data_IF_598453005290
#
_entry.id   IF_598453005290
#
_cell.length_a   1.000
_cell.length_b   1.000
_cell.length_c   1.000
_cell.angle_alpha   90.00
_cell.angle_beta   90.00
_cell.angle_gamma   90.00
#
_symmetry.space_group_name_H-M   'P 1'
#
loop_
_entity.id
_entity.type
_entity.pdbx_description
1 polymer ?
#
# COMPACT_ATOMS: atom_id res chain seq x y z
N UNK A 1 -13.15 -23.34 -8.27
CA UNK A 1 -11.55 -23.23 -7.79
C UNK A 1 -11.27 -21.96 -7.89
N UNK A 2 -10.89 -20.76 -7.05
CA UNK A 2 -9.88 -19.34 -7.13
C UNK A 2 -9.18 -19.21 -7.91
N UNK A 3 -8.71 -18.26 -8.96
CA UNK A 3 -7.70 -18.43 -10.03
C UNK A 3 -7.58 -16.68 -9.79
N UNK A 4 -6.57 -16.76 -9.57
CA UNK A 4 -6.00 -14.82 -9.02
C UNK A 4 -5.33 -13.95 -9.90
N UNK A 5 -5.80 -12.88 -10.79
CA UNK A 5 -5.42 -12.32 -11.59
C UNK A 5 -4.76 -10.66 -10.68
N UNK A 6 -3.61 -10.55 -10.22
CA UNK A 6 -3.22 -9.40 -9.47
C UNK A 6 -2.78 -8.60 -10.58
N UNK A 7 -3.42 -6.92 -10.89
CA UNK A 7 -3.24 -6.17 -11.53
C UNK A 7 -2.58 -5.03 -10.74
N UNK A 8 -1.23 -4.28 -10.81
CA UNK A 8 -0.48 -3.39 -9.85
C UNK A 8 -0.12 -4.08 -9.23
N UNK A 9 0.44 -5.52 -8.90
CA UNK A 9 0.99 -6.45 -8.21
C UNK A 9 1.81 -5.72 -6.78
N UNK A 10 2.46 -4.73 -7.35
CA UNK A 10 3.28 -4.12 -6.00
C UNK A 10 4.52 -4.85 -5.60
N UNK A 11 4.97 -5.41 -4.33
CA UNK A 11 5.69 -6.30 -3.83
C UNK A 11 5.12 -7.49 -3.32
N UNK A 12 3.68 -7.59 -3.47
CA UNK A 12 2.37 -8.55 -3.21
C UNK A 12 1.93 -8.55 -2.21
N UNK A 13 1.82 -7.33 -1.15
CA UNK A 13 0.98 -6.97 -0.13
C UNK A 13 -0.43 -7.31 -0.21
N UNK A 14 -1.17 -7.08 -1.33
CA UNK A 14 -2.47 -7.53 -1.83
C UNK A 14 -2.84 -9.08 -1.97
N UNK A 15 -1.91 -9.61 -2.73
CA UNK A 15 -2.28 -11.04 -3.86
C UNK A 15 -1.23 -11.68 -3.58
N UNK A 16 0.17 -11.98 -2.80
CA UNK A 16 0.44 -12.89 -2.42
C UNK A 16 0.27 -13.69 -1.41
N UNK A 17 -1.00 -13.48 -0.72
CA UNK A 17 -1.25 -14.24 0.60
C UNK A 17 -2.24 -14.89 -0.35
N UNK A 18 -3.02 -15.36 -1.51
CA UNK A 18 -3.93 -16.03 -2.43
C UNK A 18 -2.84 -17.11 -2.76
N UNK A 19 -3.70 -17.99 -2.09
CA UNK A 19 -3.33 -19.65 -2.67
C UNK A 19 -2.96 -19.84 -4.00
N UNK A 20 -3.27 -19.31 -5.11
CA UNK A 20 -3.56 -19.73 -6.56
C UNK A 20 -3.57 -18.68 -7.15
N UNK A 21 -2.44 -17.77 -7.20
CA UNK A 21 -1.94 -16.12 -8.01
C UNK A 21 -1.80 -16.68 -9.54
N UNK A 22 -2.47 -16.55 -10.47
CA UNK A 22 -2.01 -17.36 -11.70
C UNK A 22 -1.15 -16.23 -12.44
N UNK A 23 -1.20 -15.07 -12.19
CA UNK A 23 -0.33 -14.10 -13.07
C UNK A 23 -0.72 -12.85 -11.71
N UNK A 24 1.21 -12.24 -11.21
CA UNK A 24 0.36 -11.19 -10.84
C UNK A 24 1.84 -10.25 -12.11
N UNK A 25 1.35 -8.92 -12.18
CA UNK A 25 1.37 -7.75 -13.17
C UNK A 25 1.68 -6.58 -12.22
N UNK A 26 3.58 -5.83 -12.62
CA UNK A 26 3.37 -4.60 -12.26
C UNK A 26 4.64 -4.07 -13.26
N UNK A 27 4.32 -2.64 -13.68
CA UNK A 27 4.93 -2.25 -14.83
C UNK A 27 6.84 -1.71 -14.27
N UNK A 28 6.84 -1.55 -13.04
CA UNK A 28 7.74 -1.61 -12.45
C UNK A 28 8.85 -2.54 -12.33
N UNK A 29 10.02 -2.39 -12.76
CA UNK A 29 11.31 -3.84 -12.73
C UNK A 29 11.65 -4.08 -11.25
N UNK A 30 11.82 -2.95 -10.31
CA UNK A 30 12.36 -2.74 -9.05
C UNK A 30 11.15 -3.68 -7.95
N UNK A 31 10.21 -3.78 -8.34
CA UNK A 31 8.99 -4.05 -7.68
C UNK A 31 8.95 -5.36 -8.39
N UNK A 32 9.05 -5.73 -9.10
CA UNK A 32 9.22 -7.15 -9.83
C UNK A 32 9.82 -7.98 -9.41
N UNK A 33 10.79 -7.42 -9.35
CA UNK A 33 12.38 -8.25 -8.84
C UNK A 33 12.33 -8.57 -7.30
N UNK A 34 11.65 -7.68 -7.00
CA UNK A 34 11.32 -7.53 -4.85
C UNK A 34 10.27 -8.63 -5.02
N UNK A 35 9.41 -8.56 -5.65
CA UNK A 35 8.03 -9.55 -5.40
C UNK A 35 9.18 -11.41 -5.50
N UNK A 36 9.60 -10.97 -6.75
CA UNK A 36 10.31 -12.26 -7.21
C UNK A 36 10.90 -13.11 -6.58
N UNK A 37 11.93 -12.37 -6.01
CA UNK A 37 12.85 -12.55 -5.11
C UNK A 37 12.13 -13.52 -3.47
N UNK A 38 10.65 -12.93 -3.32
CA UNK A 38 10.22 -13.74 -2.14
C UNK A 38 9.09 -14.30 -2.44
N UNK A 39 8.72 -14.25 -3.56
CA UNK A 39 7.62 -15.57 -4.23
C UNK A 39 8.15 -16.29 -5.67
N UNK A 40 8.79 -17.30 -5.77
CA UNK A 40 9.45 -17.21 -6.78
C UNK A 40 8.59 -18.55 -7.39
N UNK A 41 7.77 -19.29 -6.70
CA UNK A 41 6.61 -19.92 -7.38
C UNK A 41 5.59 -19.09 -8.21
N UNK A 42 5.11 -17.90 -7.81
CA UNK A 42 4.34 -17.40 -8.54
C UNK A 42 4.84 -16.64 -9.84
N UNK A 43 3.55 -16.54 -10.89
CA UNK A 43 4.12 -16.10 -12.24
C UNK A 43 4.62 -14.47 -12.24
N UNK A 44 4.90 -13.95 -12.15
CA UNK A 44 5.70 -12.41 -11.92
C UNK A 44 5.75 -11.55 -13.13
N UNK A 45 5.20 -11.05 -13.76
CA UNK A 45 5.76 -10.25 -15.19
C UNK A 45 5.65 -8.77 -15.19
N UNK A 46 6.81 -8.56 -15.57
CA UNK A 46 6.74 -6.66 -15.77
C UNK A 46 6.26 -6.81 -17.10
N UNK A 47 4.77 -6.01 -16.74
CA UNK A 47 4.70 -5.31 -18.38
C UNK A 47 3.61 -4.34 -17.77
N UNK A 48 3.05 -3.80 -18.57
CA UNK A 48 1.74 -2.85 -18.49
C UNK A 48 0.52 -3.37 -18.96
N UNK A 49 -0.22 -3.14 -18.38
CA UNK A 49 -1.72 -3.83 -18.26
C UNK A 49 -2.42 -2.78 -19.66
N UNK A 50 -2.00 -1.74 -19.86
CA UNK A 50 -2.87 -0.65 -20.51
C UNK A 50 -2.19 -1.16 -21.99
N UNK A 51 -1.41 -2.38 -22.40
CA UNK A 51 -0.55 -2.73 -23.84
C UNK A 51 -0.57 -4.58 -23.77
N UNK A 52 -1.17 -5.27 -22.55
CA UNK A 52 -0.79 -6.81 -22.54
C UNK A 52 -2.67 -6.85 -23.14
N UNK A 53 -2.23 -7.78 -24.01
CA UNK A 53 -3.49 -8.46 -24.66
C UNK A 53 -3.81 -9.69 -24.09
N UNK A 54 -3.26 -10.66 -23.72
CA UNK A 54 -3.13 -11.82 -22.96
C UNK A 54 -3.32 -12.00 -21.26
N UNK A 55 -4.32 -12.50 -21.00
CA UNK A 55 -4.36 -13.36 -19.75
C UNK A 55 -4.50 -14.69 -19.31
N UNK A 56 -3.76 -15.02 -18.44
CA UNK A 56 -4.06 -16.46 -18.03
C UNK A 56 -5.50 -16.53 -17.65
N UNK A 57 -6.31 -18.29 -17.76
CA UNK A 57 -7.49 -18.28 -16.98
C UNK A 57 -7.58 -17.92 -16.03
N UNK A 58 -8.49 -16.99 -15.56
CA UNK A 58 -8.72 -16.33 -14.11
C UNK A 58 -10.72 -15.85 -14.05
N UNK A 59 -10.84 -15.97 -12.33
CA UNK A 59 -12.10 -15.57 -12.22
C UNK A 59 -11.82 -14.26 -11.46
N UNK A 60 -11.12 -14.89 -10.34
CA UNK A 60 -10.40 -13.01 -9.71
C UNK A 60 -9.51 -12.14 -9.87
N UNK A 61 -9.91 -10.76 -9.63
CA UNK A 61 -9.03 -9.60 -10.27
C UNK A 61 -8.90 -9.09 -8.62
N UNK A 62 -7.25 -8.89 -8.36
CA UNK A 62 -6.91 -8.31 -7.55
C UNK A 62 -5.95 -7.00 -7.56
N UNK A 63 -6.09 -5.27 -7.17
CA UNK A 63 -5.23 -4.71 -7.27
C UNK A 63 -5.19 -2.92 -6.88
N UNK A 64 -4.62 -2.85 -6.58
CA UNK A 64 -4.20 -1.03 -6.18
C UNK A 64 -4.00 -0.34 -7.17
N UNK A 65 -4.98 0.44 -7.56
CA UNK A 65 -5.06 0.90 -8.90
C UNK A 65 -4.33 2.21 -8.25
N UNK A 66 -3.98 3.21 -9.48
CA UNK A 66 -3.11 4.51 -9.00
C UNK A 66 -4.01 5.47 -8.47
N UNK A 67 -3.43 6.42 -7.60
CA UNK A 67 -4.74 7.11 -6.62
C UNK A 67 -4.30 8.52 -7.41
N UNK A 68 -3.84 8.91 -8.58
CA UNK A 68 -4.14 9.78 -9.17
C UNK A 68 -5.07 10.56 -9.46
N UNK A 69 -5.52 12.14 -8.96
CA UNK A 69 -6.47 12.95 -9.18
C UNK A 69 -7.55 12.57 -10.62
N UNK A 70 -9.04 11.84 -10.45
CA UNK A 70 -9.49 11.96 -11.82
C UNK A 70 -10.43 13.30 -12.03
N UNK A 71 -10.57 14.25 -12.41
CA UNK A 71 -11.37 14.68 -12.34
C UNK A 71 -13.21 14.04 -12.90
N UNK A 72 -14.17 14.72 -13.41
CA UNK A 72 -15.46 14.30 -13.43
C UNK A 72 -15.11 14.54 -15.13
N UNK A 73 -14.47 15.23 -16.07
CA UNK A 73 -14.49 15.48 -17.07
C UNK A 73 -13.25 14.33 -17.38
N UNK A 74 -12.49 13.95 -16.70
CA UNK A 74 -11.29 12.72 -17.17
C UNK A 74 -12.09 11.53 -17.17
N UNK A 75 -13.44 11.58 -16.07
CA UNK A 75 -13.69 10.35 -15.87
C UNK A 75 -14.97 10.20 -17.14
N UNK A 76 -15.52 11.66 -17.50
CA UNK A 76 -16.42 11.57 -19.11
C UNK A 76 -15.37 11.36 -20.50
N UNK A 77 -14.47 11.46 -20.19
CA UNK A 77 -13.09 11.51 -21.43
C UNK A 77 -12.79 10.30 -21.72
N UNK A 78 -13.02 9.34 -21.12
CA UNK A 78 -12.49 7.72 -20.53
C UNK A 78 -11.14 7.65 -20.71
N UNK A 79 -10.54 7.04 -21.66
CA UNK A 79 -9.69 6.30 -22.14
C UNK A 79 -8.54 7.62 -22.69
N UNK A 80 -9.10 9.10 -22.87
CA UNK A 80 -8.27 10.27 -23.13
C UNK A 80 -7.77 10.99 -21.68
N UNK A 81 -7.89 10.51 -20.98
CA UNK A 81 -7.04 11.04 -19.76
C UNK A 81 -6.59 10.07 -19.18
N UNK A 82 -4.93 9.90 -19.90
CA UNK A 82 -3.82 9.11 -19.69
C UNK A 82 -3.80 8.47 -18.30
N UNK A 83 -4.37 9.38 -16.89
CA UNK A 83 -4.21 9.12 -15.89
C UNK A 83 -5.23 8.23 -15.43
N UNK A 84 -6.47 8.42 -16.04
CA UNK A 84 -7.90 7.20 -15.56
C UNK A 84 -7.63 6.07 -16.41
N UNK A 85 -6.73 6.00 -17.72
CA UNK A 85 -6.06 4.89 -18.78
C UNK A 85 -6.52 3.25 -17.69
N UNK A 86 -5.74 3.17 -16.39
CA UNK A 86 -5.18 2.35 -15.62
C UNK A 86 -6.66 1.68 -14.96
N UNK A 87 -7.57 3.07 -14.54
CA UNK A 87 -8.69 2.57 -14.23
C UNK A 87 -9.84 1.70 -15.18
N UNK A 88 -10.01 2.24 -16.18
CA UNK A 88 -10.98 1.83 -17.30
C UNK A 88 -10.40 0.52 -17.58
N UNK A 89 -9.03 0.26 -17.96
CA UNK A 89 -8.34 -1.15 -18.16
C UNK A 89 -9.14 -2.19 -17.17
N UNK A 90 -8.57 -1.67 -15.92
CA UNK A 90 -9.01 -2.34 -14.46
C UNK A 90 -10.95 -2.91 -14.86
N UNK A 91 -11.65 -2.07 -15.21
CA UNK A 91 -12.72 -2.57 -15.00
C UNK A 91 -13.23 -2.97 -16.57
N UNK A 92 -12.54 -3.14 -17.66
CA UNK A 92 -12.52 -3.79 -18.83
C UNK A 92 -11.84 -5.31 -18.58
N UNK A 93 -11.25 -5.54 -17.78
CA UNK A 93 -10.61 -6.67 -17.31
C UNK A 93 -11.81 -7.01 -16.27
N UNK A 94 -12.68 -6.84 -15.36
CA UNK A 94 -13.46 -7.03 -14.03
C UNK A 94 -15.03 -7.37 -15.60
N UNK A 95 -14.97 -6.71 -16.56
CA UNK A 95 -16.38 -7.20 -17.04
C UNK A 95 -16.33 -8.02 -18.48
N UNK A 96 -15.12 -9.00 -17.85
CA UNK A 96 -15.07 -10.82 -18.53
C UNK A 96 -15.80 -11.60 -18.09
N UNK A 97 -16.74 -12.10 -19.07
CA UNK A 97 -17.61 -12.79 -18.33
C UNK A 97 -17.05 -14.27 -17.10
N UNK A 98 -15.99 -14.66 -17.28
CA UNK A 98 -15.56 -15.69 -16.56
C UNK A 98 -14.83 -14.93 -15.18
N UNK A 99 -14.90 -13.09 -14.97
CA UNK A 99 -14.32 -13.19 -13.95
C UNK A 99 -15.92 -12.91 -12.52
N UNK A 100 -15.43 -13.88 -12.11
CA UNK A 100 -16.84 -14.07 -10.61
C UNK A 100 -16.78 -13.23 -9.45
N UNK A 101 -15.56 -12.45 -9.16
CA UNK A 101 -15.19 -11.80 -8.45
C UNK A 101 -13.94 -10.86 -8.40
N UNK A 102 -13.68 -9.22 -7.43
CA UNK A 102 -12.55 -8.60 -7.40
C UNK A 102 -12.50 -8.08 -6.00
N UNK A 103 -11.25 -7.55 -5.80
CA UNK A 103 -11.20 -6.63 -4.80
C UNK A 103 -9.71 -5.83 -4.95
N UNK A 104 -10.67 -4.35 -5.16
CA UNK A 104 -9.92 -3.18 -5.40
C UNK A 104 -9.03 -2.64 -4.48
N UNK A 105 -8.07 -2.06 -4.25
CA UNK A 105 -7.56 -0.60 -3.37
C UNK A 105 -7.30 0.56 -4.25
N UNK A 106 -7.64 1.53 -2.57
CA UNK A 106 -7.42 3.04 -3.04
C UNK A 106 -6.87 3.34 -1.68
N UNK A 107 -6.66 4.77 -1.70
CA UNK A 107 -6.16 5.71 -0.42
C UNK A 107 -7.76 6.03 0.20
N UNK A 108 -7.95 6.50 1.35
CA UNK A 108 -9.39 6.53 1.84
C UNK A 108 -10.01 8.03 1.51
N UNK A 109 -9.07 8.66 1.19
CA UNK A 109 -9.16 9.88 0.32
C UNK A 109 -9.81 10.14 -0.97
N UNK A 110 -9.95 8.54 -1.37
CA UNK A 110 -10.64 8.91 -2.16
C UNK A 110 -12.22 8.51 -2.43
N UNK A 111 -12.41 8.29 -1.46
CA UNK A 111 -14.25 8.24 -0.77
C UNK A 111 -14.84 9.70 -0.75
N UNK A 112 -13.91 10.47 -0.69
CA UNK A 112 -14.30 12.06 -0.75
C UNK A 112 -13.73 12.69 -1.84
N UNK A 113 -13.42 12.15 -2.94
CA UNK A 113 -12.73 12.60 -3.95
C UNK A 113 -13.85 13.22 -4.98
N UNK A 114 -13.37 14.43 -5.07
CA UNK A 114 -14.34 15.02 -5.90
C UNK A 114 -15.72 15.25 -5.38
N UNK A 115 -15.69 15.41 -3.96
CA UNK A 115 -17.23 15.54 -3.62
C UNK A 115 -17.80 14.00 -3.45
N UNK A 116 -17.06 12.93 -3.86
CA UNK A 116 -17.82 11.63 -3.51
C UNK A 116 -18.12 11.14 -4.74
N UNK A 117 -17.62 12.16 -6.11
CA UNK A 117 -18.73 11.54 -7.24
C UNK A 117 -18.10 10.36 -8.00
N UNK A 118 -16.53 10.71 -8.01
CA UNK A 118 -15.65 9.52 -8.54
C UNK A 118 -16.10 8.06 -7.76
N UNK A 119 -15.78 7.81 -6.57
CA UNK A 119 -16.64 6.98 -5.77
C UNK A 119 -17.74 5.94 -6.19
N UNK A 120 -18.77 7.09 -6.79
CA UNK A 120 -19.99 6.90 -6.56
C UNK A 120 -20.29 6.25 -8.21
N UNK A 121 -19.59 6.85 -8.44
CA UNK A 121 -19.67 6.25 -10.68
C UNK A 121 -18.78 5.28 -10.52
N UNK A 122 -18.06 4.67 -9.94
CA UNK A 122 -16.94 3.87 -9.89
C UNK A 122 -17.96 2.32 -9.32
N UNK A 123 -18.97 2.95 -7.90
CA UNK A 123 -19.97 1.63 -7.70
C UNK A 123 -21.00 1.23 -8.81
N UNK A 124 -21.20 2.56 -8.88
CA UNK A 124 -22.65 1.98 -10.34
C UNK A 124 -21.92 1.50 -11.51
N UNK A 125 -21.13 1.96 -11.69
CA UNK A 125 -20.35 1.08 -13.11
C UNK A 125 -20.04 -0.69 -12.88
N UNK A 126 -19.33 -0.87 -11.62
CA UNK A 126 -19.08 -2.39 -11.29
C UNK A 126 -20.46 -2.68 -10.92
N UNK A 127 -21.44 -2.36 -10.43
CA UNK A 127 -22.96 -2.99 -10.22
C UNK A 127 -23.48 -2.62 -11.88
N UNK A 128 -23.26 -1.90 -12.55
CA UNK A 128 -24.27 -2.08 -13.68
C UNK A 128 -23.47 -3.20 -14.77
N UNK A 129 -22.12 -3.79 -14.31
CA UNK A 129 -21.25 -5.08 -14.79
C UNK A 129 -22.26 -6.20 -14.23
N UNK A 130 -23.26 -6.35 -13.29
CA UNK A 130 -23.84 -7.29 -12.88
C UNK A 130 -23.06 -7.64 -11.56
N UNK A 131 -22.24 -6.67 -10.72
CA UNK A 131 -21.78 -7.18 -9.41
C UNK A 131 -22.57 -6.74 -8.40
N UNK A 132 -22.48 -7.61 -7.34
CA UNK A 132 -23.14 -7.20 -6.02
C UNK A 132 -22.00 -6.91 -4.89
N UNK A 133 -21.31 -5.22 -5.00
CA UNK A 133 -20.21 -4.45 -4.37
C UNK A 133 -20.62 -3.93 -2.92
N UNK A 134 -19.35 -4.34 -1.87
CA UNK A 134 -19.08 -3.83 -1.06
C UNK A 134 -17.92 -2.70 -0.87
N UNK A 135 -17.88 -1.98 0.38
CA UNK A 135 -16.52 -1.56 0.41
C UNK A 135 -16.25 -1.21 1.97
N UNK A 136 -14.96 -1.40 2.37
CA UNK A 136 -14.24 -1.62 3.72
C UNK A 136 -13.34 -0.18 3.74
N UNK A 137 -13.17 0.26 4.95
CA UNK A 137 -12.31 1.15 5.40
C UNK A 137 -11.60 0.16 6.63
N UNK A 138 -10.41 0.42 6.29
CA UNK A 138 -9.65 -0.32 6.92
C UNK A 138 -8.32 0.40 7.61
N UNK A 139 -7.66 0.15 8.60
CA UNK A 139 -6.50 1.11 8.93
C UNK A 139 -5.46 -0.22 9.47
N UNK A 140 -4.38 -0.31 8.99
CA UNK A 140 -3.22 -0.97 9.35
C UNK A 140 -2.65 -1.23 10.55
N UNK A 141 -2.96 -0.25 11.64
CA UNK A 141 -2.82 -0.42 12.84
C UNK A 141 -3.95 -0.77 13.82
N UNK A 142 -4.86 -1.23 13.31
CA UNK A 142 -6.07 -2.27 13.31
C UNK A 142 -5.50 -3.32 13.10
N UNK A 143 -4.74 -4.19 12.61
CA UNK A 143 -4.54 -5.06 11.86
C UNK A 143 -3.09 -6.10 12.28
N UNK A 144 -2.34 -6.01 12.80
CA UNK A 144 -0.76 -6.21 13.13
C UNK A 144 0.15 -5.87 13.17
N UNK A 145 0.18 -4.28 12.18
CA UNK A 145 1.44 -3.29 12.30
C UNK A 145 1.32 -2.09 13.03
N UNK A 146 2.03 -1.77 13.10
CA UNK A 146 2.47 -0.09 14.30
C UNK A 146 1.98 0.74 13.14
N UNK A 147 1.52 1.03 11.42
CA UNK A 147 1.31 2.15 11.12
C UNK A 147 0.39 2.87 11.08
N UNK A 148 -0.47 3.85 11.17
CA UNK A 148 -1.53 4.97 10.96
C UNK A 148 -1.71 4.67 9.36
N UNK A 149 -2.30 3.86 8.67
CA UNK A 149 -2.66 3.88 7.20
C UNK A 149 -4.00 3.35 7.33
N UNK A 150 -4.67 4.18 6.50
CA UNK A 150 -5.95 3.89 5.88
C UNK A 150 -6.26 3.36 4.67
N UNK A 151 -6.98 2.94 4.07
CA UNK A 151 -7.15 2.47 2.96
C UNK A 151 -8.51 1.77 2.38
N UNK A 152 -9.56 2.11 1.26
CA UNK A 152 -10.48 1.68 1.22
C UNK A 152 -10.09 0.34 0.44
N UNK A 153 -11.00 -1.22 0.43
CA UNK A 153 -11.07 -1.80 -0.29
C UNK A 153 -12.77 -2.07 -1.12
N UNK A 154 -12.48 -2.26 -2.51
CA UNK A 154 -13.88 -1.83 -3.13
C UNK A 154 -13.93 -3.76 -3.58
N UNK A 155 -15.02 -4.31 -2.75
CA UNK A 155 -14.76 -5.99 -3.20
C UNK A 155 -16.46 -6.57 -4.25
N UNK A 156 -16.13 -7.16 -4.58
CA UNK A 156 -17.37 -7.21 -5.71
C UNK A 156 -17.37 -8.77 -5.90
N UNK A 157 -18.54 -9.79 -5.95
CA UNK A 157 -18.61 -10.55 -6.72
C UNK A 157 -19.76 -10.99 -7.19
N UNK A 158 -20.31 -11.41 -8.63
CA UNK A 158 -21.12 -11.87 -9.66
C UNK A 158 -22.44 -12.30 -8.61
N UNK A 159 -21.85 -13.36 -7.66
CA UNK A 159 -23.27 -14.26 -7.24
C UNK A 159 -23.79 -13.46 -6.13
N UNK A 160 -25.09 -13.28 -5.58
CA UNK A 160 -25.46 -12.11 -4.57
C UNK A 160 -25.30 -13.15 -3.47
N UNK A 161 -24.41 -14.98 -3.10
CA UNK A 161 -24.39 -15.67 -2.40
C UNK A 161 -23.34 -15.26 -1.88
N UNK A 162 -21.94 -15.40 -2.64
CA UNK A 162 -20.65 -15.21 -2.40
C UNK A 162 -20.86 -13.55 -1.88
N UNK A 163 -21.46 -12.63 -2.04
CA UNK A 163 -21.30 -11.17 -1.50
C UNK A 163 -21.61 -11.07 -0.29
N UNK A 164 -23.39 -11.53 0.05
CA UNK A 164 -23.69 -12.30 1.62
C UNK A 164 -22.95 -13.05 2.52
N UNK A 165 -22.15 -13.48 1.82
CA UNK A 165 -21.59 -14.08 2.93
C UNK A 165 -20.04 -13.42 3.14
N UNK A 166 -19.62 -12.91 2.28
CA UNK A 166 -18.27 -12.56 2.24
C UNK A 166 -18.35 -11.07 3.44
N UNK A 167 -17.48 -11.33 4.45
CA UNK A 167 -17.51 -10.88 5.89
C UNK A 167 -17.04 -9.35 5.65
N UNK A 168 -17.39 -8.18 5.58
CA UNK A 168 -17.08 -7.03 5.54
C UNK A 168 -16.01 -6.38 6.29
N UNK A 169 -16.59 -6.78 8.00
CA UNK A 169 -15.69 -7.35 8.82
C UNK A 169 -14.51 -7.19 9.29
N UNK A 170 -13.47 -7.11 8.94
CA UNK A 170 -11.86 -8.17 8.96
C UNK A 170 -11.46 -8.09 10.52
N UNK A 171 -11.48 -9.02 11.08
CA UNK A 171 -11.27 -9.22 12.16
C UNK A 171 -10.20 -8.16 12.96
N UNK A 172 -9.98 -7.17 14.05
CA UNK A 172 -8.79 -6.63 14.27
C UNK A 172 -7.81 -7.38 15.19
N UNK A 173 -7.10 -6.78 14.87
CA UNK A 173 -5.65 -7.75 15.70
C UNK A 173 -4.83 -6.34 16.62
N UNK A 174 -4.35 -7.29 17.52
CA UNK A 174 -3.58 -5.77 18.51
C UNK A 174 -2.13 -5.17 17.64
N UNK A 175 -2.24 -4.07 17.64
CA UNK A 175 -0.69 -2.82 17.50
C UNK A 175 0.28 -3.82 18.08
N UNK A 176 1.40 -4.04 17.05
CA UNK A 176 2.34 -4.47 17.92
C UNK A 176 3.57 -3.23 18.82
N UNK A 177 4.35 -3.22 19.43
CA UNK A 177 5.12 -2.36 19.38
C UNK A 177 5.73 -2.12 18.22
N UNK A 178 6.32 -0.18 18.25
CA UNK A 178 7.43 0.61 17.27
C UNK A 178 8.35 -0.73 17.08
N UNK A 179 8.94 -0.97 17.91
CA UNK A 179 10.61 -1.51 18.20
C UNK A 179 10.12 -3.30 17.45
N UNK A 180 9.35 -3.83 17.19
CA UNK A 180 9.08 -4.77 16.37
C UNK A 180 9.33 -4.38 15.19
N UNK A 181 9.52 -3.41 14.66
CA UNK A 181 9.19 -2.91 13.26
C UNK A 181 10.68 -2.22 12.73
N UNK A 182 11.23 -1.39 13.96
CA UNK A 182 12.37 -0.46 14.08
C UNK A 182 13.31 -1.14 15.23
N UNK A 183 14.60 -0.61 14.16
CA UNK A 183 15.75 -1.09 15.15
C UNK A 183 16.28 0.03 15.59
N UNK A 184 16.01 0.92 16.62
CA UNK A 184 16.69 1.62 17.33
C UNK A 184 18.07 1.88 17.69
N UNK A 185 18.53 0.80 17.79
CA UNK A 185 20.22 0.57 18.21
C UNK A 185 20.98 0.61 16.88
N UNK A 186 20.20 -0.05 16.20
CA UNK A 186 20.42 0.23 14.99
C UNK A 186 21.27 1.60 13.94
N UNK A 187 22.35 2.01 13.64
CA UNK A 187 22.83 3.02 13.02
C UNK A 187 23.09 2.52 11.09
N UNK A 188 22.73 3.74 10.17
CA UNK A 188 22.34 3.81 9.04
C UNK A 188 24.22 3.93 8.78
N UNK A 189 24.53 2.88 8.09
CA UNK A 189 25.62 3.34 7.03
C UNK A 189 26.27 4.60 5.94
N UNK A 190 25.32 5.05 5.92
CA UNK A 190 24.52 6.09 4.62
C UNK A 190 24.92 7.53 5.34
N UNK A 191 25.68 7.87 5.61
CA UNK A 191 25.60 9.54 6.06
C UNK A 191 24.15 10.11 5.67
N UNK A 192 23.86 9.86 4.36
CA UNK A 192 22.78 10.53 3.94
C UNK A 192 21.20 10.66 4.70
N UNK A 193 21.36 9.42 5.35
CA UNK A 193 20.24 8.80 6.13
C UNK A 193 20.30 9.94 7.23
N UNK A 194 21.08 10.61 7.79
CA UNK A 194 20.97 11.53 9.11
C UNK A 194 20.73 12.56 8.98
N UNK A 195 20.03 13.22 9.48
CA UNK A 195 19.62 14.43 9.75
C UNK A 195 21.13 15.53 10.81
N UNK A 196 21.71 16.06 9.95
CA UNK A 196 23.50 16.78 10.43
C UNK A 196 23.17 17.97 10.59
N UNK A 197 23.75 18.76 11.23
CA UNK A 197 24.11 20.33 11.15
C UNK A 197 24.66 20.61 10.00
N UNK A 198 25.64 20.24 8.98
CA UNK A 198 25.97 20.16 7.58
C UNK A 198 25.55 19.73 6.93
N UNK A 199 24.71 18.57 6.75
CA UNK A 199 23.61 18.50 5.48
C UNK A 199 22.69 18.65 5.49
N UNK A 200 21.94 18.87 6.44
CA UNK A 200 20.49 20.03 6.87
C UNK A 200 20.25 20.72 7.57
N UNK A 201 20.67 21.42 7.43
CA UNK A 201 20.70 22.90 8.51
C UNK A 201 19.39 23.39 8.32
N UNK A 202 18.27 23.38 8.09
CA UNK A 202 17.06 23.86 8.55
C UNK A 202 16.52 23.01 8.83
N UNK A 203 16.51 21.47 8.02
CA UNK A 203 15.55 20.88 8.75
C UNK A 203 15.89 20.06 9.50
N UNK A 204 17.67 20.32 10.13
CA UNK A 204 17.73 19.79 11.68
C UNK A 204 17.75 20.54 12.18
N UNK A 205 17.59 21.99 12.40
CA UNK A 205 17.26 22.80 13.10
C UNK A 205 15.57 22.87 13.92
N UNK A 206 14.96 22.13 12.85
CA UNK A 206 13.35 22.06 12.87
C UNK A 206 13.02 20.68 13.63
N UNK A 207 13.95 19.76 13.74
CA UNK A 207 13.83 18.01 14.31
C UNK A 207 14.22 18.36 15.85
N UNK A 208 16.18 18.84 16.06
CA UNK A 208 15.99 18.94 17.37
C UNK A 208 15.26 19.99 17.63
N UNK A 209 14.56 20.93 17.63
CA UNK A 209 13.35 22.06 18.21
C UNK A 209 12.26 20.46 18.56
N UNK A 210 11.76 20.36 17.71
CA UNK A 210 10.92 18.99 18.01
C UNK A 210 10.96 18.09 19.01
N UNK A 211 12.51 17.48 18.75
CA UNK A 211 13.12 16.36 20.06
C UNK A 211 13.18 17.09 21.04
N UNK A 212 13.91 17.98 21.12
CA UNK A 212 14.10 19.15 22.80
C UNK A 212 12.50 19.47 23.20
N UNK A 213 11.69 19.26 22.39
CA UNK A 213 10.64 19.96 23.15
C UNK A 213 9.58 17.96 23.52
N UNK A 214 10.38 16.83 23.13
CA UNK A 214 9.79 15.69 23.84
C UNK A 214 10.13 15.23 25.08
N UNK A 215 9.57 14.77 25.77
CA UNK A 215 9.70 14.50 27.17
C UNK A 215 9.39 12.99 27.10
N UNK A 216 9.38 12.70 26.11
CA UNK A 216 8.65 10.88 26.51
C UNK A 216 9.61 9.38 25.99
N UNK A 217 9.36 8.37 25.98
CA UNK A 217 10.04 7.61 25.20
C UNK A 217 10.50 7.61 23.49
N UNK A 218 11.69 7.68 23.49
CA UNK A 218 11.79 8.07 22.08
C UNK A 218 12.03 6.61 21.16
N UNK A 219 11.61 5.45 21.81
CA UNK A 219 11.23 4.46 20.60
C UNK A 219 9.80 3.76 20.95
N UNK A 220 8.98 4.92 21.15
CA UNK A 220 7.46 5.33 20.88
C UNK A 220 6.68 6.29 20.32
N UNK A 221 8.10 6.96 19.76
CA UNK A 221 7.50 7.80 18.80
C UNK A 221 8.39 8.41 17.63
N UNK A 222 7.90 8.87 16.69
CA UNK A 222 8.43 9.01 15.11
C UNK A 222 7.93 10.85 14.69
N UNK A 223 9.60 11.32 14.33
CA UNK A 223 9.26 12.76 13.69
C UNK A 223 8.77 12.82 12.24
N UNK A 224 8.11 13.72 12.18
CA UNK A 224 7.80 14.07 10.35
C UNK A 224 8.13 14.87 9.92
N UNK A 225 9.09 15.08 8.81
CA UNK A 225 9.00 16.56 8.86
C UNK A 225 7.72 17.08 7.70
N UNK A 226 7.15 18.46 7.88
CA UNK A 226 6.07 18.88 7.22
C UNK A 226 6.39 19.66 6.54
N UNK A 227 5.53 20.42 5.90
CA UNK A 227 6.49 21.69 5.12
C UNK A 227 6.89 22.73 5.84
N UNK A 228 6.86 23.43 6.72
CA UNK A 228 7.43 24.16 7.86
C UNK A 228 7.73 23.65 8.99
N UNK A 229 7.18 22.36 9.41
CA UNK A 229 7.37 22.04 10.93
C UNK A 229 7.97 20.72 10.99
N UNK A 230 8.09 19.98 11.81
CA UNK A 230 7.66 18.51 12.46
C UNK A 230 6.89 18.06 12.99
N UNK A 231 5.76 17.24 12.63
CA UNK A 231 4.92 16.59 13.26
C UNK A 231 5.85 15.47 13.83
N UNK A 232 5.40 15.67 15.76
CA UNK A 232 5.94 14.42 16.55
C UNK A 232 4.73 13.51 16.94
N UNK A 233 4.30 12.38 16.40
CA UNK A 233 3.61 11.02 15.68
C UNK A 233 3.62 10.78 17.31
N UNK A 234 3.25 11.06 18.58
CA UNK A 234 3.42 10.26 20.39
C UNK A 234 2.61 9.15 20.78
N UNK A 235 1.73 8.21 19.59
CA UNK A 235 1.15 7.13 19.73
C UNK A 235 1.38 5.49 19.89
N UNK A 236 2.58 5.90 19.65
CA UNK A 236 3.29 4.16 19.35
C UNK A 236 3.11 3.70 18.34
N UNK A 237 3.08 4.42 16.85
CA UNK A 237 2.89 3.86 15.68
C UNK A 237 3.41 5.00 14.85
N UNK A 238 4.01 4.43 13.36
CA UNK A 238 4.59 4.89 12.39
C UNK A 238 3.23 5.66 11.58
N UNK A 239 3.77 6.98 11.26
CA UNK A 239 2.30 8.06 9.78
C UNK A 239 2.64 6.83 8.64
N UNK A 240 1.49 6.73 7.77
CA UNK A 240 1.45 6.19 6.89
C UNK A 240 2.31 6.85 5.83
N UNK A 241 3.58 5.74 5.80
CA UNK A 241 4.37 5.88 4.65
C UNK A 241 4.32 6.33 3.32
N UNK A 242 4.82 7.27 2.58
CA UNK A 242 4.37 7.87 1.30
C UNK A 242 5.61 7.19 -0.01
N UNK A 243 5.32 7.05 -0.97
CA UNK A 243 6.28 6.41 -2.10
C UNK A 243 7.13 7.26 -2.34
N UNK A 244 7.25 8.78 -2.19
CA UNK A 244 7.95 9.76 -2.31
C UNK A 244 9.02 10.07 -1.56
N UNK A 245 9.27 9.26 0.17
CA UNK A 245 9.88 9.16 1.54
C UNK A 245 11.55 8.92 0.92
N UNK A 246 11.66 8.18 -0.38
CA UNK A 246 13.09 7.95 -0.17
C UNK A 246 13.70 8.86 -0.69
N UNK A 247 12.96 9.84 -1.45
CA UNK A 247 13.57 10.56 -2.32
C UNK A 247 13.91 12.49 -1.43
N UNK A 248 13.54 12.09 0.22
CA UNK A 248 13.67 13.23 0.63
C UNK A 248 12.60 14.36 0.76
N UNK A 249 12.87 15.37 1.59
CA UNK A 249 11.46 16.70 1.70
C UNK A 249 10.56 16.07 2.69
N UNK A 250 9.14 16.29 1.97
CA UNK A 250 8.18 16.27 3.09
C UNK A 250 7.11 14.88 3.23
N UNK A 251 7.42 14.68 4.61
CA UNK A 251 6.38 13.41 4.86
C UNK A 251 7.42 12.39 5.16
N UNK A 252 8.68 12.86 5.14
CA UNK A 252 9.84 11.73 5.46
C UNK A 252 9.83 11.07 6.99
N UNK A 253 10.07 10.14 7.63
CA UNK A 253 9.54 9.31 9.20
C UNK A 253 11.25 9.56 9.44
N UNK A 254 11.16 9.89 10.84
CA UNK A 254 12.87 10.07 11.45
C UNK A 254 12.35 9.12 12.95
N UNK A 255 13.41 8.74 13.10
CA UNK A 255 13.51 8.29 14.61
C UNK A 255 14.74 8.96 15.26
N UNK A 256 14.72 9.06 16.66
CA UNK A 256 15.76 9.34 17.20
C UNK A 256 16.66 7.78 17.78
N UNK A 257 17.84 7.34 17.41
CA UNK A 257 18.48 6.30 17.66
C UNK A 257 18.96 6.18 18.91
N UNK A 258 19.46 5.42 19.50
CA UNK A 258 19.67 4.78 21.39
C UNK A 258 21.11 5.73 21.04
N UNK A 259 21.83 5.79 20.40
CA UNK A 259 22.65 6.99 20.59
C UNK A 259 22.50 8.42 20.30
N UNK A 260 21.61 8.66 20.43
CA UNK A 260 21.01 10.31 20.03
C UNK A 260 20.92 10.83 18.92
N UNK A 261 21.27 9.90 17.85
CA UNK A 261 20.98 10.41 15.99
C UNK A 261 19.82 10.50 15.49
N UNK A 262 19.71 11.21 14.67
CA UNK A 262 17.88 11.72 14.29
C UNK A 262 18.56 10.82 12.70
N UNK A 263 17.77 9.56 12.47
CA UNK A 263 18.03 9.79 11.20
C UNK A 263 16.46 9.07 10.39
N UNK A 264 16.30 8.94 9.38
CA UNK A 264 15.15 8.18 8.82
C UNK A 264 15.35 6.83 8.75
N UNK A 265 13.77 5.86 8.63
CA UNK A 265 13.95 4.71 8.39
C UNK A 265 14.32 3.82 7.59
N UNK A 266 15.14 3.02 8.16
CA UNK A 266 15.58 2.09 7.02
C UNK A 266 14.83 1.33 5.97
N UNK A 267 15.34 0.82 4.94
CA UNK A 267 14.49 -0.03 3.95
C UNK A 267 13.49 -1.15 4.57
N UNK A 268 14.60 -2.14 5.41
CA UNK A 268 14.35 -2.98 6.15
C UNK A 268 13.03 -2.63 7.40
N UNK A 269 13.26 -1.57 8.21
CA UNK A 269 11.76 -1.42 8.65
C UNK A 269 10.76 -0.60 8.33
N UNK A 270 10.79 0.02 7.12
CA UNK A 270 9.82 0.18 6.37
C UNK A 270 8.78 -0.68 5.51
N UNK A 271 9.45 -1.84 5.45
CA UNK A 271 9.17 -3.24 4.78
C UNK A 271 8.52 -3.70 6.04
N UNK A 272 8.99 -3.79 7.78
CA UNK A 272 8.59 -4.37 8.54
C UNK A 272 7.38 -3.51 9.37
N UNK A 273 6.92 -2.36 8.63
CA UNK A 273 6.12 -1.72 9.00
C UNK A 273 4.57 -1.95 7.97
N UNK A 274 5.18 -2.11 7.22
CA UNK A 274 3.71 -2.70 6.21
C UNK A 274 3.63 -4.79 6.85
N UNK A 275 4.33 -5.19 7.29
CA UNK A 275 4.27 -6.29 7.97
C UNK A 275 5.03 -7.25 6.89
N UNK A 276 6.02 -6.73 5.97
CA UNK A 276 6.73 -7.90 5.59
C UNK A 276 7.94 -8.26 5.90
N UNK A 277 8.17 -8.62 7.48
CA UNK A 277 8.62 -9.52 8.05
C UNK A 277 9.29 -11.01 7.23
N UNK A 278 10.91 -10.26 7.09
CA UNK A 278 11.69 -11.70 6.64
C UNK A 278 11.94 -11.43 5.11
N UNK A 279 10.74 -10.45 4.15
CA UNK A 279 11.46 -10.15 2.95
C UNK A 279 12.79 -9.71 2.58
N UNK A 280 13.40 -10.71 2.04
CA UNK A 280 14.22 -10.24 0.77
C UNK A 280 14.33 -9.03 0.45
N UNK A 281 15.29 -7.42 0.60
CA UNK A 281 15.41 -6.96 -0.70
C UNK A 281 16.37 -6.93 -1.61
N UNK A 282 16.57 -6.72 -2.67
CA UNK A 282 17.27 -6.51 -3.68
C UNK A 282 18.32 -5.72 -3.69
N UNK A 283 19.04 -5.57 -4.15
CA UNK A 283 20.47 -4.67 -4.38
C UNK A 283 20.03 -3.35 -5.62
N UNK A 284 19.15 -2.71 -5.14
CA UNK A 284 18.74 -1.34 -5.56
C UNK A 284 18.94 -0.56 -5.02
N UNK A 285 18.67 0.73 -5.66
CA UNK A 285 18.59 2.17 -4.76
C UNK A 285 17.94 1.84 -3.32
N UNK A 286 18.22 2.34 -2.61
CA UNK A 286 17.28 3.22 -1.59
C UNK A 286 16.05 3.37 -1.34
N UNK A 287 15.72 4.77 -2.28
CA UNK A 287 14.74 5.34 -2.73
C UNK A 287 13.37 4.37 -3.03
N UNK A 288 13.99 3.56 -4.28
CA UNK A 288 13.16 2.23 -4.96
C UNK A 288 12.14 1.74 -3.72
N UNK A 289 13.42 1.40 -2.77
CA UNK A 289 12.64 0.58 -1.67
C UNK A 289 11.48 1.14 -0.75
N UNK A 290 12.05 2.34 -0.63
CA UNK A 290 10.92 3.06 0.06
C UNK A 290 9.96 3.13 -0.74
N UNK A 291 9.85 3.63 -1.91
CA UNK A 291 8.80 3.83 -3.47
C UNK A 291 7.64 2.11 -2.73
N UNK A 292 8.69 1.08 -2.75
CA UNK A 292 7.71 0.43 -2.44
C UNK A 292 6.95 -0.16 -1.44
N UNK A 293 7.64 0.09 -0.48
CA UNK A 293 7.25 0.12 1.36
C UNK A 293 5.87 1.39 1.00
N UNK A 294 5.93 2.26 0.65
CA UNK A 294 5.10 3.39 0.62
C UNK A 294 3.88 2.94 -0.39
N UNK A 295 4.12 2.73 -1.30
CA UNK A 295 2.72 1.83 -2.27
C UNK A 295 2.30 0.86 -1.66
N UNK A 296 2.94 -0.30 -1.32
CA UNK A 296 2.63 -1.06 -0.90
C UNK A 296 1.27 -1.12 0.38
N UNK A 297 0.06 -2.47 -0.20
CA UNK A 297 -1.03 -2.81 1.02
C UNK A 297 -0.05 -3.43 1.79
N UNK A 298 -0.04 -3.66 3.65
CA UNK A 298 0.07 -3.93 4.70
C UNK A 298 -0.09 -5.14 4.24
N UNK A 299 1.02 -6.16 4.57
CA UNK A 299 0.74 -7.96 3.99
C UNK A 299 -0.48 -8.81 5.20
N UNK A 300 -0.56 -7.92 6.22
CA UNK A 300 -1.49 -8.60 7.35
C UNK A 300 -3.02 -8.48 6.69
N UNK A 301 -3.36 -7.17 6.19
CA UNK A 301 -4.62 -6.88 5.90
C UNK A 301 -5.15 -7.63 4.90
N UNK A 302 -3.99 -7.97 3.72
CA UNK A 302 -4.01 -8.66 2.58
C UNK A 302 -4.16 -10.19 2.80
N UNK A 303 -3.54 -10.58 3.93
CA UNK A 303 -3.86 -11.99 4.35
C UNK A 303 -4.95 -11.83 4.94
N UNK A 304 -5.49 -11.28 5.51
CA UNK A 304 -7.30 -11.10 6.21
C UNK A 304 -8.36 -10.73 5.07
N UNK A 305 -8.17 -10.31 3.99
CA UNK A 305 -9.04 -10.02 2.95
C UNK A 305 -8.53 -11.39 2.16
N UNK A 306 -7.66 -11.98 1.34
CA UNK A 306 -7.43 -13.67 0.79
C UNK A 306 -8.33 -14.45 1.83
N UNK A 307 -7.93 -14.18 2.73
CA UNK A 307 -8.87 -15.30 3.75
C UNK A 307 -10.41 -15.49 3.26
N UNK A 308 -11.25 -13.78 3.54
CA UNK A 308 -12.48 -13.86 3.46
C UNK A 308 -13.15 -14.23 2.25
N UNK A 309 -12.16 -13.76 0.79
CA UNK A 309 -12.31 -14.23 -0.57
C UNK A 309 -12.19 -15.75 -0.64
N UNK A 310 -11.35 -16.23 -0.02
CA UNK A 310 -10.99 -17.79 -0.92
C UNK A 310 -12.14 -18.81 0.00
N UNK A 311 -12.51 -18.50 1.18
CA UNK A 311 -14.45 -18.83 2.18
C UNK A 311 -15.13 -18.93 0.99
N UNK A 312 -15.09 -18.00 0.81
CA UNK A 312 -16.57 -17.57 -0.15
C UNK A 312 -16.49 -18.72 -1.76
N UNK A 313 -15.02 -18.96 -2.08
CA UNK A 313 -15.24 -19.59 -3.10
C UNK A 313 -14.58 -20.94 -3.05
N UNK A 314 -14.37 -21.39 -1.62
CA UNK A 314 -14.40 -22.87 -1.29
C UNK A 314 -16.21 -23.37 -0.83
#
# INVERSE_FOLDING_TARGET
MLKVLSLFSGIGGLCSPYKNVVMAIDSNPNTVETYRLNHPHVNVVCDDILTREKYPDHNFIVGGFNCQPYSISGLRKGFKDDRAKPLFKTIELIDNPNVEGFCLENVKNFLSHNKGETFKWLMLTLQNLGFHVTYLCCNSKNHGVPQNRERVFIVGFRDPLRWFTFNSQLPKQKMPPLSTCINFGEESEDSKDYFTPQQFTKYYELYKKAINEYKGDYHNVIFQLGRLDVRTHKNGYAPCLTANMGGGGHNVPVIVTDAGNYRKLLPKETFNLQGFWGYKLPDIRKANLHQQAGNAVSLPLGKLLAKEVEKVFD
#
